data_IF_558827308757
#
_entry.id   IF_558827308757
#
_cell.length_a   1.000
_cell.length_b   1.000
_cell.length_c   1.000
_cell.angle_alpha   90.00
_cell.angle_beta   90.00
_cell.angle_gamma   90.00
#
_symmetry.space_group_name_H-M   'P 1'
#
loop_
_entity.id
_entity.type
_entity.pdbx_description
1 polymer ?
#
# COMPACT_ATOMS: atom_id res chain seq x y z
N UNK A 1 5.88 3.99 40.09
CA UNK A 1 7.47 3.35 39.73
C UNK A 1 6.83 3.72 37.79
N UNK A 2 7.82 4.69 37.03
CA UNK A 2 7.45 4.53 35.56
C UNK A 2 8.60 3.39 35.10
N UNK A 3 8.06 2.43 34.56
CA UNK A 3 9.02 1.24 33.93
C UNK A 3 9.30 1.36 32.30
N UNK A 4 10.20 0.86 31.31
CA UNK A 4 10.79 1.09 30.18
C UNK A 4 9.45 0.63 29.50
N UNK A 5 9.05 1.47 28.86
CA UNK A 5 7.92 1.28 27.65
C UNK A 5 8.15 0.86 26.08
N UNK A 6 9.57 0.74 26.01
CA UNK A 6 9.68 -0.50 24.65
C UNK A 6 9.47 0.27 23.72
N UNK A 7 9.46 1.69 22.99
CA UNK A 7 9.51 2.61 22.32
C UNK A 7 10.00 2.78 21.32
N UNK A 8 11.43 3.00 21.95
CA UNK A 8 12.54 3.86 21.59
C UNK A 8 13.89 3.47 22.14
N UNK A 9 14.48 2.75 21.42
CA UNK A 9 15.38 1.77 21.39
C UNK A 9 16.91 2.65 22.43
N UNK A 10 17.25 2.07 24.00
CA UNK A 10 17.55 3.08 24.70
C UNK A 10 19.66 2.78 24.06
N UNK A 11 19.65 1.72 23.79
CA UNK A 11 21.36 1.26 23.38
C UNK A 11 21.29 0.61 22.06
N UNK A 12 21.99 1.04 21.43
CA UNK A 12 21.56 0.32 20.09
C UNK A 12 22.88 -0.37 19.79
N UNK A 13 23.23 -1.47 19.57
CA UNK A 13 24.03 -2.64 18.79
C UNK A 13 24.53 -2.53 17.42
N UNK A 14 25.73 -2.81 17.29
CA UNK A 14 26.03 -2.78 15.58
C UNK A 14 26.92 -4.12 15.22
N UNK A 15 26.62 -4.87 14.21
CA UNK A 15 27.65 -5.71 13.75
C UNK A 15 27.84 -5.54 12.35
N UNK A 16 28.52 -6.73 11.77
CA UNK A 16 28.54 -6.21 10.45
C UNK A 16 27.28 -6.06 9.51
N UNK A 17 27.19 -5.77 8.21
CA UNK A 17 26.09 -5.75 7.49
C UNK A 17 25.33 -7.16 7.26
N UNK A 18 24.30 -7.40 7.37
CA UNK A 18 23.27 -8.84 7.03
C UNK A 18 22.97 -8.97 5.63
N UNK A 19 23.66 -9.63 5.14
CA UNK A 19 23.55 -9.79 3.33
C UNK A 19 22.13 -10.34 2.66
N UNK A 20 21.67 -10.91 4.06
CA UNK A 20 20.19 -11.75 3.68
C UNK A 20 20.17 -13.33 3.27
N UNK A 21 19.28 -14.34 3.49
CA UNK A 21 19.67 -15.50 2.68
C UNK A 21 19.95 -15.56 1.51
N UNK A 22 20.45 -16.77 1.38
CA UNK A 22 21.23 -17.04 -0.09
C UNK A 22 19.80 -16.91 -1.24
N UNK A 23 19.70 -16.43 -2.51
CA UNK A 23 18.70 -16.86 -3.35
C UNK A 23 19.39 -17.86 -4.13
N UNK A 24 18.98 -18.61 -4.50
CA UNK A 24 19.37 -19.81 -5.28
C UNK A 24 18.59 -19.70 -7.04
N UNK A 25 17.59 -18.82 -7.04
CA UNK A 25 16.55 -18.52 -8.23
C UNK A 25 16.30 -17.43 -8.10
N UNK A 26 17.53 -16.38 -8.12
CA UNK A 26 17.84 -15.03 -8.47
C UNK A 26 18.08 -14.29 -10.02
N UNK A 27 17.73 -13.69 -11.31
CA UNK A 27 18.33 -13.16 -11.90
C UNK A 27 18.92 -12.33 -11.96
N UNK A 28 19.98 -12.13 -10.65
CA UNK A 28 20.93 -11.11 -10.11
C UNK A 28 21.36 -10.94 -9.29
N UNK A 29 22.39 -10.72 -8.95
CA UNK A 29 22.79 -10.00 -7.42
C UNK A 29 22.30 -9.55 -6.85
N UNK A 30 21.85 -9.43 -5.51
CA UNK A 30 21.44 -7.64 -4.88
C UNK A 30 22.54 -6.93 -4.90
N UNK A 31 22.13 -5.65 -4.51
CA UNK A 31 22.99 -4.37 -4.48
C UNK A 31 23.87 -4.94 -3.43
N UNK A 32 25.34 -3.87 -3.73
CA UNK A 32 26.14 -3.59 -2.06
C UNK A 32 25.37 -3.72 -0.79
N UNK A 33 25.47 -3.46 0.51
CA UNK A 33 24.97 -3.48 1.85
C UNK A 33 25.57 -1.44 1.51
N UNK A 34 23.98 -0.78 1.65
CA UNK A 34 24.07 0.77 1.83
C UNK A 34 25.38 1.06 3.08
N UNK A 35 24.05 1.06 4.95
CA UNK A 35 24.93 1.27 5.56
C UNK A 35 24.14 1.97 6.48
N UNK A 36 24.36 1.97 8.19
CA UNK A 36 23.63 2.10 9.05
C UNK A 36 22.75 3.68 9.34
N UNK A 37 21.50 3.55 9.21
CA UNK A 37 21.02 5.52 9.74
C UNK A 37 20.80 5.20 12.10
N UNK A 38 21.81 5.93 12.26
CA UNK A 38 21.41 6.37 13.95
C UNK A 38 19.92 6.17 14.08
N UNK A 39 18.84 7.09 13.36
CA UNK A 39 17.87 7.21 13.79
C UNK A 39 16.76 6.50 13.52
N UNK A 40 17.28 5.79 12.40
CA UNK A 40 15.91 4.67 11.94
C UNK A 40 16.42 3.93 12.93
N UNK A 41 17.48 3.26 13.95
CA UNK A 41 18.03 2.60 14.86
C UNK A 41 17.50 2.77 15.92
N UNK A 42 16.84 3.99 15.82
CA UNK A 42 15.84 4.55 17.29
C UNK A 42 14.63 3.71 17.22
N UNK A 43 13.96 3.49 16.38
CA UNK A 43 12.75 2.77 16.23
C UNK A 43 12.75 1.78 15.88
N UNK A 44 13.46 0.85 15.04
CA UNK A 44 13.89 -0.20 14.63
C UNK A 44 15.35 -0.92 13.89
N UNK A 45 15.16 -1.64 12.73
CA UNK A 45 16.57 -1.88 12.07
C UNK A 45 17.27 -0.70 11.82
N UNK A 46 18.46 -0.64 12.29
CA UNK A 46 19.34 0.87 11.85
C UNK A 46 20.16 0.55 10.29
N UNK A 47 19.83 -0.80 9.55
CA UNK A 47 20.70 -1.38 8.15
C UNK A 47 19.91 -1.05 7.06
N UNK A 48 20.33 0.11 6.35
CA UNK A 48 19.79 0.30 4.80
C UNK A 48 20.54 -0.12 3.88
N UNK A 49 19.36 -1.08 2.85
CA UNK A 49 19.92 -2.40 2.13
C UNK A 49 20.55 -3.57 2.19
N UNK A 50 21.16 -4.22 1.89
CA UNK A 50 21.40 -4.09 0.27
C UNK A 50 19.68 -4.39 -0.19
N UNK A 51 19.46 -3.82 -1.65
CA UNK A 51 18.13 -4.68 -2.29
C UNK A 51 18.31 -5.30 -3.74
N UNK A 52 17.64 -6.36 -3.66
CA UNK A 52 17.94 -6.76 -4.74
C UNK A 52 16.76 -6.57 -6.25
N UNK A 53 17.62 -5.95 -7.11
CA UNK A 53 16.73 -5.30 -8.05
C UNK A 53 16.97 -6.28 -9.84
N UNK A 54 16.00 -7.21 -10.48
CA UNK A 54 15.90 -7.75 -11.74
C UNK A 54 15.06 -7.21 -11.86
N UNK A 55 14.86 -7.53 -13.81
CA UNK A 55 14.00 -6.82 -14.68
C UNK A 55 12.83 -6.61 -14.16
N UNK A 56 11.88 -7.54 -13.44
CA UNK A 56 10.30 -6.90 -13.01
C UNK A 56 10.69 -5.61 -12.15
N UNK A 57 11.46 -5.47 -10.99
CA UNK A 57 11.68 -4.43 -10.32
C UNK A 57 12.40 -2.93 -11.49
N UNK A 58 13.17 -3.03 -12.37
CA UNK A 58 13.65 -2.56 -13.15
C UNK A 58 12.73 -1.37 -14.29
N UNK A 59 12.05 -2.51 -14.76
CA UNK A 59 10.69 -2.15 -15.82
C UNK A 59 9.78 -1.24 -14.45
N UNK A 60 9.45 -1.88 -13.43
CA UNK A 60 8.46 -1.38 -13.07
C UNK A 60 8.86 0.41 -12.34
N UNK A 61 10.53 0.31 -11.92
CA UNK A 61 10.59 2.07 -11.76
C UNK A 61 10.58 3.03 -13.20
N UNK A 62 11.32 2.19 -13.93
CA UNK A 62 11.14 2.99 -15.08
C UNK A 62 9.64 3.28 -15.81
N UNK A 63 8.76 2.32 -15.51
CA UNK A 63 7.26 2.60 -15.89
C UNK A 63 6.87 4.00 -15.00
N UNK A 64 7.41 3.86 -13.81
CA UNK A 64 6.28 4.38 -12.41
C UNK A 64 7.18 5.66 -12.67
N UNK A 65 8.82 6.19 -13.02
CA UNK A 65 9.24 7.17 -13.28
C UNK A 65 8.96 7.75 -15.05
N UNK A 66 8.17 7.21 -15.52
CA UNK A 66 7.62 7.45 -17.10
C UNK A 66 6.23 8.30 -16.77
N UNK A 67 5.61 7.31 -15.38
CA UNK A 67 4.44 8.01 -14.96
C UNK A 67 4.36 8.74 -14.62
N UNK A 68 5.18 9.69 -13.35
CA UNK A 68 5.57 10.37 -12.55
C UNK A 68 5.71 11.55 -13.50
N UNK A 69 6.80 11.68 -14.62
CA UNK A 69 7.59 12.86 -14.93
C UNK A 69 6.32 12.79 -15.88
N UNK A 70 5.03 12.52 -16.61
CA UNK A 70 4.40 12.81 -17.58
C UNK A 70 2.98 13.71 -17.00
N UNK A 71 3.04 13.23 -15.12
CA UNK A 71 1.86 14.19 -14.92
C UNK A 71 2.65 14.83 -14.23
N UNK A 72 4.14 15.46 -13.57
CA UNK A 72 4.78 16.29 -13.46
C UNK A 72 4.69 17.66 -14.23
N UNK A 73 5.48 17.13 -15.62
CA UNK A 73 5.34 18.11 -16.94
C UNK A 73 3.94 18.74 -17.09
N UNK A 74 2.78 17.84 -17.02
CA UNK A 74 1.75 18.57 -17.51
C UNK A 74 1.16 19.07 -16.14
N UNK A 75 1.31 18.99 -14.98
CA UNK A 75 1.33 19.79 -13.99
C UNK A 75 2.33 21.44 -14.29
N UNK A 76 3.65 20.98 -14.66
CA UNK A 76 4.02 22.66 -14.76
C UNK A 76 3.57 23.37 -16.27
N UNK A 77 2.87 22.73 -17.17
CA UNK A 77 3.03 22.91 -18.54
C UNK A 77 1.82 24.04 -18.23
N UNK A 78 0.60 23.62 -17.37
CA UNK A 78 -0.27 24.23 -17.06
C UNK A 78 -0.53 25.60 -16.28
N UNK A 79 0.93 25.71 -15.46
CA UNK A 79 1.18 27.24 -15.01
C UNK A 79 2.16 27.68 -15.79
N UNK A 80 2.46 27.10 -17.21
CA UNK A 80 3.03 28.17 -18.49
C UNK A 80 5.01 27.75 -17.60
N UNK A 81 4.63 26.34 -17.15
CA UNK A 81 6.87 26.11 -16.71
C UNK A 81 6.98 27.37 -15.89
N UNK A 82 6.59 28.33 -15.52
CA UNK A 82 6.46 29.08 -13.95
C UNK A 82 6.77 27.99 -12.80
N UNK A 83 8.33 27.73 -12.49
CA UNK A 83 8.65 26.97 -11.04
C UNK A 83 7.48 27.56 -10.23
N UNK A 84 7.75 28.54 -9.79
CA UNK A 84 7.18 29.58 -8.71
C UNK A 84 5.48 29.20 -8.73
N UNK A 85 5.07 29.03 -9.80
CA UNK A 85 3.62 29.19 -9.80
C UNK A 85 3.26 27.72 -9.90
N UNK A 86 4.18 27.00 -10.22
CA UNK A 86 4.34 25.10 -10.12
C UNK A 86 4.03 25.07 -8.46
N UNK A 87 5.05 25.78 -7.72
CA UNK A 87 5.29 25.33 -6.43
C UNK A 87 3.94 25.78 -5.31
N UNK A 88 3.95 27.35 -5.88
CA UNK A 88 2.28 27.50 -5.22
C UNK A 88 0.92 26.88 -5.34
N UNK A 89 0.94 26.45 -6.65
CA UNK A 89 -0.15 25.86 -6.67
C UNK A 89 -0.27 23.95 -7.05
N UNK A 90 0.93 23.53 -6.62
CA UNK A 90 0.85 21.63 -6.46
C UNK A 90 0.15 21.28 -6.35
N UNK A 91 -0.72 21.48 -5.14
CA UNK A 91 -2.02 21.09 -4.60
C UNK A 91 -3.33 21.25 -5.62
N UNK A 92 -3.59 22.02 -6.40
CA UNK A 92 -4.47 22.34 -6.93
C UNK A 92 -4.24 21.38 -8.56
N UNK A 93 -3.06 21.66 -9.01
CA UNK A 93 -2.51 20.75 -10.10
C UNK A 93 -3.08 19.89 -10.67
N UNK A 94 -3.80 19.87 -11.85
CA UNK A 94 -3.93 17.78 -12.59
C UNK A 94 -3.14 17.68 -13.61
N UNK A 95 -3.75 16.22 -14.24
CA UNK A 95 -3.60 15.88 -15.30
C UNK A 95 -5.07 15.02 -15.34
N UNK A 96 -5.95 15.52 -16.00
CA UNK A 96 -7.34 15.25 -16.45
C UNK A 96 -7.59 14.32 -17.56
N UNK A 97 -8.38 13.28 -17.14
CA UNK A 97 -9.06 11.81 -18.05
C UNK A 97 -9.47 12.88 -19.18
N UNK A 98 -9.74 12.44 -20.42
CA UNK A 98 -10.02 12.30 -21.56
C UNK A 98 -11.68 12.58 -21.34
N UNK A 99 -12.08 13.83 -21.94
CA UNK A 99 -13.45 14.57 -22.23
C UNK A 99 -14.49 13.08 -22.28
N UNK A 100 -15.75 13.72 -22.41
CA UNK A 100 -17.12 12.19 -22.67
C UNK A 100 -17.47 12.17 -24.11
N UNK A 101 -16.81 12.91 -24.44
CA UNK A 101 -16.89 13.44 -26.58
C UNK A 101 -16.43 11.94 -26.98
N UNK A 102 -14.91 11.90 -26.35
CA UNK A 102 -13.76 11.10 -27.02
C UNK A 102 -14.36 9.65 -26.04
N UNK A 103 -15.11 8.90 -25.25
CA UNK A 103 -15.65 7.81 -24.74
C UNK A 103 -14.35 7.27 -24.63
N UNK A 104 -14.24 5.69 -25.27
CA UNK A 104 -13.14 4.96 -24.94
C UNK A 104 -11.84 5.14 -25.82
N UNK A 105 -11.78 5.83 -27.15
CA UNK A 105 -11.09 6.21 -27.67
C UNK A 105 -9.60 5.65 -27.24
N UNK A 106 -8.38 5.05 -27.30
CA UNK A 106 -7.55 4.65 -26.88
C UNK A 106 -6.31 5.84 -26.83
N UNK A 107 -6.71 6.88 -27.71
CA UNK A 107 -5.55 7.72 -27.94
C UNK A 107 -6.29 9.20 -28.54
N UNK A 108 -6.96 9.88 -27.58
CA UNK A 108 -7.26 11.15 -27.92
C UNK A 108 -6.50 12.19 -27.86
N UNK A 109 -6.40 13.30 -28.36
CA UNK A 109 -5.66 14.34 -28.93
C UNK A 109 -4.76 14.72 -26.83
N UNK A 110 -3.43 14.75 -27.51
CA UNK A 110 -2.63 14.59 -26.22
C UNK A 110 -2.87 15.63 -25.00
N UNK A 111 -2.69 17.14 -25.51
CA UNK A 111 -3.27 18.20 -24.79
C UNK A 111 -5.07 18.04 -24.59
N UNK A 112 -5.92 16.58 -25.05
CA UNK A 112 -7.42 17.08 -24.90
C UNK A 112 -7.43 15.45 -23.92
N UNK A 113 -6.45 14.68 -22.92
CA UNK A 113 -6.38 13.80 -21.80
C UNK A 113 -5.69 11.98 -22.38
N UNK A 114 -4.88 12.45 -23.89
CA UNK A 114 -4.05 11.85 -24.23
C UNK A 114 -2.47 11.54 -23.37
N UNK A 115 -2.32 12.49 -22.90
CA UNK A 115 -1.31 12.18 -21.72
C UNK A 115 -1.64 11.18 -20.07
N UNK A 116 -3.07 11.78 -20.17
CA UNK A 116 -3.74 10.54 -19.00
C UNK A 116 -3.95 9.53 -19.23
N UNK A 117 -4.08 8.78 -20.36
CA UNK A 117 -4.20 7.41 -20.74
C UNK A 117 -2.40 6.91 -20.78
N UNK A 118 -1.53 7.93 -21.21
CA UNK A 118 -0.54 7.47 -21.28
C UNK A 118 0.08 7.16 -19.71
N UNK A 119 -0.06 8.03 -19.19
CA UNK A 119 0.38 8.24 -17.42
C UNK A 119 -0.02 6.75 -16.90
N UNK A 120 -1.88 6.60 -17.53
CA UNK A 120 -2.66 5.48 -16.36
C UNK A 120 -1.73 4.47 -17.22
N UNK A 121 -1.25 3.97 -18.19
CA UNK A 121 -1.03 3.22 -18.98
C UNK A 121 0.48 2.66 -17.73
N UNK A 122 0.90 3.42 -17.86
CA UNK A 122 2.78 3.49 -17.56
C UNK A 122 2.25 2.86 -16.23
N UNK A 123 1.67 3.67 -15.66
CA UNK A 123 1.45 3.73 -13.92
C UNK A 123 0.86 2.36 -13.82
N UNK A 124 -0.12 2.15 -14.20
CA UNK A 124 -0.96 0.27 -13.83
C UNK A 124 0.11 -0.77 -14.48
N UNK A 125 1.29 -0.37 -15.32
CA UNK A 125 2.11 -1.51 -15.75
C UNK A 125 3.08 -1.62 -14.43
N UNK A 126 3.70 -0.38 -13.98
CA UNK A 126 4.47 0.04 -12.77
C UNK A 126 4.00 -1.33 -12.05
N UNK A 127 2.98 -1.10 -11.23
CA UNK A 127 2.23 -1.26 -10.46
C UNK A 127 2.01 -3.40 -10.20
N UNK A 128 1.26 -3.37 -11.66
CA UNK A 128 1.22 -4.91 -11.86
C UNK A 128 2.72 -5.46 -11.93
N UNK A 129 3.37 -4.91 -12.10
CA UNK A 129 4.99 -5.82 -12.41
C UNK A 129 5.96 -5.28 -11.26
N UNK A 130 5.61 -4.56 -10.02
CA UNK A 130 5.96 -4.63 -8.72
C UNK A 130 5.30 -5.93 -8.34
N UNK A 131 3.90 -6.07 -8.45
CA UNK A 131 3.22 -7.13 -7.83
C UNK A 131 3.88 -8.62 -8.54
N UNK A 132 3.90 -8.79 -9.22
CA UNK A 132 4.82 -9.50 -9.71
C UNK A 132 6.50 -9.76 -9.15
N UNK A 133 6.99 -8.69 -9.06
CA UNK A 133 8.11 -8.75 -8.22
C UNK A 133 7.99 -8.75 -6.64
N UNK A 134 7.10 -8.99 -6.13
CA UNK A 134 6.74 -9.37 -4.66
C UNK A 134 6.29 -10.77 -4.77
N UNK A 135 5.71 -11.14 -5.34
CA UNK A 135 5.53 -12.67 -5.87
C UNK A 135 6.65 -13.76 -5.83
N UNK A 136 7.70 -13.19 -6.64
CA UNK A 136 8.98 -14.00 -7.27
C UNK A 136 9.61 -13.58 -5.97
N UNK A 137 9.83 -12.48 -5.35
CA UNK A 137 10.50 -12.43 -4.23
C UNK A 137 10.31 -13.67 -2.80
N UNK A 138 8.85 -13.53 -2.72
CA UNK A 138 8.29 -14.53 -1.89
C UNK A 138 8.71 -16.57 -2.26
N UNK A 139 8.37 -16.63 -3.62
CA UNK A 139 8.65 -17.92 -4.08
C UNK A 139 10.46 -18.26 -4.15
N UNK A 140 11.28 -17.01 -4.60
CA UNK A 140 12.90 -17.51 -4.27
C UNK A 140 13.06 -17.73 -2.71
N UNK A 141 11.99 -17.27 -1.90
CA UNK A 141 12.97 -17.66 -0.24
C UNK A 141 12.22 -18.75 0.12
N UNK A 142 11.15 -19.33 -1.02
CA UNK A 142 10.18 -20.71 -0.03
C UNK A 142 9.27 -20.27 0.55
N UNK A 143 9.04 -18.98 0.84
CA UNK A 143 7.85 -18.39 1.47
C UNK A 143 6.13 -18.41 1.00
N UNK A 144 5.39 -18.05 1.57
CA UNK A 144 4.14 -18.39 0.98
C UNK A 144 3.39 -17.11 0.34
N UNK A 145 2.62 -17.17 -0.01
CA UNK A 145 3.04 -15.77 -1.56
C UNK A 145 1.75 -14.49 -0.68
N UNK A 146 1.42 -15.25 0.87
CA UNK A 146 0.24 -13.99 1.34
C UNK A 146 0.26 -12.41 0.84
N UNK A 147 1.36 -11.80 0.77
CA UNK A 147 1.75 -10.32 0.68
C UNK A 147 1.21 -9.97 -0.81
N UNK A 148 1.54 -11.05 -1.82
CA UNK A 148 1.60 -11.29 -3.31
C UNK A 148 -0.15 -10.82 -3.37
N UNK A 149 -0.94 -11.68 -2.42
CA UNK A 149 -2.61 -11.68 -2.36
C UNK A 149 -2.89 -10.65 -1.91
N UNK A 150 -2.39 -10.07 -0.74
CA UNK A 150 -3.03 -8.62 0.36
C UNK A 150 -2.49 -7.61 -0.87
N UNK A 151 -1.39 -7.08 -1.48
CA UNK A 151 -1.46 -6.55 -2.65
C UNK A 151 -2.26 -6.82 -3.93
N UNK A 152 -2.89 -7.54 -4.47
CA UNK A 152 -3.99 -8.21 -5.58
C UNK A 152 -5.14 -7.25 -5.12
N UNK A 153 -5.12 -7.31 -3.68
CA UNK A 153 -6.74 -6.87 -3.23
C UNK A 153 -6.49 -5.20 -3.82
N UNK A 154 -5.62 -4.28 -3.09
CA UNK A 154 -5.61 -2.77 -3.62
C UNK A 154 -5.39 -2.71 -4.62
N UNK A 155 -4.68 -3.89 -6.04
CA UNK A 155 -4.87 -3.36 -7.33
C UNK A 155 -6.36 -3.45 -7.58
N UNK A 156 -6.51 -4.20 -7.04
CA UNK A 156 -8.15 -4.09 -7.37
C UNK A 156 -9.04 -3.30 -7.24
N UNK A 157 -8.89 -2.42 -6.41
CA UNK A 157 -9.71 -1.26 -6.20
C UNK A 157 -9.38 -0.38 -7.24
N UNK A 158 -7.73 -0.15 -7.43
CA UNK A 158 -6.99 0.56 -8.20
C UNK A 158 -7.64 0.71 -9.66
N UNK A 159 -7.76 -0.53 -9.86
CA UNK A 159 -8.19 -1.01 -11.54
C UNK A 159 -9.84 -0.68 -12.01
N UNK A 160 -10.52 -1.04 -10.37
CA UNK A 160 -12.07 -0.22 -10.46
C UNK A 160 -11.89 1.15 -10.72
N UNK A 161 -11.35 1.82 -9.91
CA UNK A 161 -11.81 3.19 -10.32
C UNK A 161 -10.98 3.76 -11.68
N UNK A 162 -9.88 3.40 -12.09
CA UNK A 162 -9.13 3.70 -12.90
C UNK A 162 -9.25 3.16 -14.33
N UNK A 163 -9.64 2.05 -14.41
CA UNK A 163 -10.09 1.22 -15.54
C UNK A 163 -11.00 0.10 -16.00
N UNK A 164 -11.72 -0.25 -14.74
CA UNK A 164 -12.78 -1.45 -15.34
C UNK A 164 -14.49 -0.94 -15.40
N UNK A 165 -14.23 0.15 -14.73
CA UNK A 165 -15.22 0.92 -13.93
C UNK A 165 -15.89 1.94 -15.48
N UNK A 166 -14.34 2.52 -15.87
CA UNK A 166 -14.71 3.84 -16.73
C UNK A 166 -14.91 2.70 -18.08
N UNK A 167 -14.19 1.77 -18.57
CA UNK A 167 -14.35 0.77 -19.63
C UNK A 167 -15.95 0.29 -19.60
N UNK A 168 -16.80 0.28 -18.03
CA UNK A 168 -18.32 -0.39 -18.08
C UNK A 168 -19.39 0.34 -18.32
N UNK A 169 -18.34 2.01 -18.08
CA UNK A 169 -19.68 2.91 -18.16
C UNK A 169 -19.26 3.72 -19.51
N UNK A 170 -18.66 3.25 -20.60
CA UNK A 170 -18.22 3.49 -21.72
C UNK A 170 -17.37 4.94 -22.25
N UNK A 171 -16.47 5.11 -20.43
CA UNK A 171 -15.88 6.66 -20.89
C UNK A 171 -15.18 6.88 -20.08
N UNK A 172 -13.22 7.32 -20.83
CA UNK A 172 -12.49 7.36 -19.66
C UNK A 172 -12.55 8.82 -18.45
N UNK A 173 -13.75 9.38 -19.48
CA UNK A 173 -14.28 11.08 -18.29
C UNK A 173 -14.88 10.62 -16.60
N UNK A 174 -14.77 9.33 -16.98
CA UNK A 174 -15.43 8.40 -15.26
C UNK A 174 -14.62 8.20 -14.90
N UNK A 175 -13.33 8.31 -14.99
CA UNK A 175 -11.64 7.46 -14.17
C UNK A 175 -11.23 8.89 -13.51
N UNK A 176 -10.67 8.56 -12.32
CA UNK A 176 -9.73 9.67 -11.47
C UNK A 176 -9.12 10.29 -12.22
N UNK A 177 -8.77 11.66 -11.61
CA UNK A 177 -7.61 12.70 -12.58
C UNK A 177 -6.48 12.49 -11.47
N UNK A 178 -5.12 12.74 -11.61
CA UNK A 178 -3.76 12.69 -11.02
C UNK A 178 -3.81 14.02 -10.65
N UNK A 179 -4.30 14.15 -9.14
CA UNK A 179 -3.81 15.56 -8.76
C UNK A 179 -4.44 15.38 -7.37
N UNK A 180 -3.16 16.20 -6.19
CA UNK A 180 -3.92 16.16 -5.03
C UNK A 180 -5.31 16.83 -4.48
N UNK A 181 -6.13 17.69 -4.73
CA UNK A 181 -7.12 18.44 -4.83
C UNK A 181 -8.10 17.63 -5.60
N UNK A 182 -7.50 17.65 -6.77
CA UNK A 182 -8.59 17.32 -8.10
C UNK A 182 -9.28 15.57 -7.80
N UNK A 183 -8.34 14.92 -7.23
CA UNK A 183 -8.53 13.48 -6.82
C UNK A 183 -9.90 13.67 -5.58
N UNK A 184 -9.38 14.21 -4.57
CA UNK A 184 -10.67 14.58 -3.73
C UNK A 184 -11.85 15.20 -4.06
N UNK A 185 -11.70 16.03 -5.07
CA UNK A 185 -13.03 16.73 -5.39
C UNK A 185 -13.74 15.56 -6.45
N UNK A 186 -12.92 15.17 -6.89
CA UNK A 186 -13.41 13.68 -7.52
C UNK A 186 -14.70 12.54 -7.08
N UNK A 187 -13.73 12.28 -5.67
CA UNK A 187 -13.90 11.84 -4.92
C UNK A 187 -15.89 11.86 -4.10
N UNK A 188 -15.64 13.47 -3.71
CA UNK A 188 -16.81 13.93 -3.42
C UNK A 188 -17.66 14.23 -4.59
N UNK A 189 -17.60 14.45 -5.36
CA UNK A 189 -18.37 14.25 -6.90
C UNK A 189 -19.41 13.22 -7.00
N UNK A 190 -18.11 11.93 -6.84
CA UNK A 190 -18.86 10.73 -6.83
C UNK A 190 -19.77 10.59 -6.17
N UNK A 191 -19.47 10.49 -5.01
CA UNK A 191 -20.98 10.39 -3.88
C UNK A 191 -21.73 11.31 -4.27
N UNK A 192 -21.57 12.59 -4.75
CA UNK A 192 -22.68 13.16 -4.78
C UNK A 192 -23.72 12.87 -6.07
N UNK A 193 -22.88 12.48 -7.06
CA UNK A 193 -23.91 11.87 -8.38
C UNK A 193 -24.33 10.72 -8.01
N UNK A 194 -24.10 9.71 -7.39
CA UNK A 194 -24.70 8.57 -7.17
C UNK A 194 -25.03 8.40 -6.02
N UNK A 195 -25.60 9.71 -5.51
CA UNK A 195 -27.37 9.51 -4.23
C UNK A 195 -26.35 9.44 -3.07
N UNK A 196 -25.13 9.92 -2.38
CA UNK A 196 -24.55 9.85 -1.69
C UNK A 196 -24.28 8.19 -1.06
N UNK A 197 -23.10 8.17 -1.02
CA UNK A 197 -21.84 6.79 -0.98
C UNK A 197 -22.00 6.26 0.47
N UNK A 198 -23.19 7.03 1.73
CA UNK A 198 -23.47 6.18 2.99
C UNK A 198 -24.22 5.37 2.78
N UNK A 199 -25.33 5.53 1.92
CA UNK A 199 -25.95 4.38 2.27
C UNK A 199 -25.70 3.46 0.52
N UNK A 200 -24.39 3.35 -0.24
CA UNK A 200 -23.80 1.60 0.07
C UNK A 200 -23.27 0.88 0.61
N UNK A 201 -23.61 -0.41 0.93
CA UNK A 201 -23.48 -1.32 1.82
C UNK A 201 -22.43 -1.38 1.86
N UNK A 202 -21.89 -1.66 0.39
CA UNK A 202 -19.57 -2.07 0.24
C UNK A 202 -19.11 -1.29 0.70
N UNK A 203 -19.83 0.01 0.36
CA UNK A 203 -18.66 1.30 1.22
C UNK A 203 -18.45 1.26 2.71
N UNK A 204 -19.92 1.25 3.25
CA UNK A 204 -20.32 0.90 4.56
C UNK A 204 -19.25 -0.33 5.07
N UNK A 205 -19.16 -1.42 4.98
CA UNK A 205 -18.78 -2.52 5.21
C UNK A 205 -16.57 -2.16 5.03
N UNK A 206 -16.87 -1.44 3.84
CA UNK A 206 -15.23 -0.96 3.58
C UNK A 206 -14.55 -0.09 4.93
N UNK A 207 -15.63 0.56 4.91
CA UNK A 207 -15.51 1.54 6.53
C UNK A 207 -15.13 1.11 7.66
N UNK A 208 -16.09 -0.27 7.64
CA UNK A 208 -15.83 -1.01 9.20
C UNK A 208 -14.52 -1.95 8.86
N UNK A 209 -14.08 -2.09 7.75
CA UNK A 209 -12.68 -2.89 8.01
C UNK A 209 -11.48 -1.80 7.62
N UNK A 210 -11.18 -0.89 7.06
CA UNK A 210 -10.83 0.15 7.73
C UNK A 210 -10.38 0.39 9.17
N UNK A 211 -11.95 0.96 9.48
CA UNK A 211 -11.37 1.30 11.31
C UNK A 211 -11.24 -0.12 12.05
N UNK A 212 -11.62 -1.35 11.86
CA UNK A 212 -11.13 -2.78 12.42
C UNK A 212 -9.55 -2.76 12.22
N UNK A 213 -9.41 -2.66 10.61
CA UNK A 213 -8.03 -2.49 10.80
C UNK A 213 -6.90 -1.75 11.72
N UNK A 214 -7.22 -0.66 11.62
CA UNK A 214 -6.79 0.65 12.40
C UNK A 214 -6.90 -0.28 14.43
N UNK A 215 -8.11 -0.60 14.51
CA UNK A 215 -8.45 -1.14 15.70
C UNK A 215 -7.49 -2.37 16.33
N UNK A 216 -7.51 -3.55 15.11
CA UNK A 216 -6.70 -4.51 15.60
C UNK A 216 -5.16 -4.26 15.38
N UNK A 217 -4.30 -3.50 14.73
CA UNK A 217 -2.81 -2.97 14.53
C UNK A 217 -2.81 -2.82 16.54
N UNK A 218 -4.06 -1.04 16.59
CA UNK A 218 -3.61 -0.78 17.98
C UNK A 218 -3.54 -1.82 19.13
N UNK A 219 -4.96 -3.02 18.88
CA UNK A 219 -4.89 -3.85 20.14
C UNK A 219 -3.67 -4.94 19.93
N UNK A 220 -3.09 -5.61 18.68
CA UNK A 220 -2.08 -6.52 18.95
C UNK A 220 -0.56 -5.68 18.89
N UNK A 221 -0.48 -4.68 18.42
CA UNK A 221 0.86 -3.95 18.40
C UNK A 221 1.34 -3.46 19.99
N UNK A 222 -0.40 -3.08 20.80
CA UNK A 222 -0.17 -2.91 22.06
C UNK A 222 0.30 -3.74 23.29
N UNK A 223 -0.44 -5.09 22.35
CA UNK A 223 -0.27 -6.46 23.09
C UNK A 223 1.12 -6.72 23.15
N UNK A 224 1.62 -6.69 21.50
CA UNK A 224 3.11 -7.63 21.47
C UNK A 224 4.00 -6.83 22.15
N UNK A 225 4.03 -5.12 22.65
CA UNK A 225 4.66 -4.34 23.87
C UNK A 225 4.69 -4.70 24.98
N UNK A 226 3.42 -5.24 25.46
CA UNK A 226 3.29 -5.27 26.63
C UNK A 226 3.57 -6.76 27.16
N UNK A 227 4.01 -7.39 26.27
CA UNK A 227 4.36 -8.59 26.30
C UNK A 227 5.82 -9.26 26.06
N UNK A 228 6.26 -8.04 25.70
CA UNK A 228 7.75 -7.70 25.26
C UNK A 228 8.60 -8.10 26.07
N UNK A 229 8.64 -7.87 27.40
CA UNK A 229 9.38 -8.19 28.17
C UNK A 229 9.52 -9.87 28.63
N UNK A 230 8.84 -10.44 27.78
CA UNK A 230 8.79 -12.06 28.24
C UNK A 230 9.24 -12.41 26.45
N UNK A 231 9.93 -11.49 25.63
CA UNK A 231 10.36 -11.40 24.03
C UNK A 231 8.81 -11.86 23.14
N UNK A 232 7.97 -11.22 23.16
CA UNK A 232 6.58 -11.66 22.72
C UNK A 232 6.83 -11.02 21.30
N UNK A 233 7.78 -10.57 20.98
CA UNK A 233 7.86 -10.22 19.54
C UNK A 233 8.69 -11.34 18.75
N UNK A 234 8.96 -12.01 19.06
CA UNK A 234 9.63 -13.20 18.46
C UNK A 234 9.00 -14.39 17.88
N UNK A 235 7.66 -14.35 17.26
CA UNK A 235 6.47 -15.02 16.90
C UNK A 235 6.57 -15.94 16.58
N UNK A 236 7.42 -16.18 15.31
CA UNK A 236 8.03 -17.53 14.83
C UNK A 236 7.68 -18.23 15.72
N UNK A 237 8.34 -18.44 16.65
CA UNK A 237 9.18 -19.17 17.75
C UNK A 237 7.88 -19.13 18.28
N UNK A 238 7.73 -17.92 18.66
CA UNK A 238 5.99 -18.13 20.11
C UNK A 238 4.89 -19.46 19.16
N UNK A 239 5.04 -19.15 17.86
CA UNK A 239 4.17 -20.04 17.27
C UNK A 239 4.14 -21.15 17.40
N UNK A 240 5.57 -21.71 16.85
CA UNK A 240 6.00 -22.87 16.87
C UNK A 240 6.23 -23.47 18.49
N UNK A 241 6.52 -23.01 19.41
CA UNK A 241 7.07 -23.35 20.72
C UNK A 241 6.16 -22.19 21.72
N UNK A 242 4.73 -22.61 22.33
CA UNK A 242 4.47 -21.92 22.73
C UNK A 242 4.86 -21.03 24.50
N UNK A 243 5.33 -20.30 24.34
CA UNK A 243 5.69 -19.22 25.45
C UNK A 243 4.62 -18.72 26.37
N UNK A 244 5.17 -18.33 27.57
CA UNK A 244 4.35 -17.53 28.67
C UNK A 244 3.76 -16.42 28.01
N UNK A 245 4.80 -15.61 26.67
CA UNK A 245 4.30 -14.28 26.41
C UNK A 245 2.91 -14.38 25.70
N UNK A 246 2.97 -15.46 24.65
CA UNK A 246 1.72 -15.71 23.91
C UNK A 246 0.48 -16.49 24.92
N UNK A 247 0.57 -16.79 26.37
CA UNK A 247 -0.54 -17.26 27.20
C UNK A 247 -0.44 -16.52 27.70
N UNK A 248 0.37 -15.30 27.97
CA UNK A 248 -0.36 -13.83 29.26
C UNK A 248 -1.29 -13.05 27.75
N UNK A 249 -1.00 -12.76 26.49
CA UNK A 249 -1.18 -12.28 25.38
C UNK A 249 -2.89 -12.97 24.99
N UNK A 250 -3.25 -13.99 24.94
CA UNK A 250 -4.48 -15.06 25.03
C UNK A 250 -5.33 -14.70 26.30
N UNK A 251 -4.82 -14.90 27.28
CA UNK A 251 -5.99 -14.61 28.55
C UNK A 251 -6.16 -13.31 28.94
N UNK A 252 -5.42 -11.86 28.74
CA UNK A 252 -5.44 -10.86 28.55
C UNK A 252 -6.73 -10.78 28.01
N UNK A 253 -6.79 -10.85 27.03
CA UNK A 253 -8.16 -10.78 25.62
C UNK A 253 -9.23 -11.73 26.09
N UNK A 254 -8.72 -12.72 26.72
CA UNK A 254 -10.30 -13.73 26.42
C UNK A 254 -10.76 -13.06 28.47
N UNK A 255 -10.22 -12.72 29.24
CA UNK A 255 -10.38 -12.31 30.31
C UNK A 255 -11.50 -10.63 30.11
N UNK A 256 -10.64 -9.88 28.67
CA UNK A 256 -11.04 -8.56 28.79
C UNK A 256 -12.69 -9.07 27.97
N UNK A 257 -12.43 -9.80 26.71
CA UNK A 257 -13.77 -9.93 25.95
C UNK A 257 -14.19 -11.24 25.81
N UNK A 258 -13.91 -12.09 26.40
CA UNK A 258 -14.33 -13.22 26.51
C UNK A 258 -14.22 -14.73 25.71
N UNK A 259 -13.49 -14.13 24.98
CA UNK A 259 -12.37 -14.68 23.70
C UNK A 259 -11.41 -14.52 23.76
N UNK A 260 -10.64 -14.95 22.43
CA UNK A 260 -9.10 -14.81 22.33
C UNK A 260 -8.34 -15.48 20.99
N UNK A 261 -7.49 -14.64 20.39
CA UNK A 261 -6.54 -15.26 19.28
C UNK A 261 -5.49 -16.46 19.66
N UNK A 262 -5.15 -16.82 18.82
CA UNK A 262 -3.41 -17.80 19.10
C UNK A 262 -1.87 -17.01 18.27
N UNK A 263 -1.24 -16.83 18.34
CA UNK A 263 -0.10 -15.86 18.14
C UNK A 263 -0.05 -15.92 16.31
N UNK A 264 -0.50 -17.23 16.25
CA UNK A 264 -0.52 -17.49 14.36
C UNK A 264 -1.75 -16.52 13.93
N UNK A 265 -3.04 -16.91 14.48
CA UNK A 265 -4.20 -16.47 13.94
C UNK A 265 -4.50 -15.23 14.19
N UNK A 266 -4.27 -14.86 15.40
CA UNK A 266 -4.11 -12.68 15.17
C UNK A 266 -3.96 -12.25 13.87
N UNK A 267 -2.73 -12.94 13.14
CA UNK A 267 -2.10 -12.90 11.88
C UNK A 267 -3.20 -12.70 10.71
N UNK A 268 -3.64 -13.95 10.78
CA UNK A 268 -4.79 -14.29 9.90
C UNK A 268 -6.04 -12.95 9.87
N UNK A 269 -6.32 -12.76 11.39
CA UNK A 269 -7.25 -11.70 11.06
C UNK A 269 -6.86 -10.46 10.61
N UNK A 270 -6.14 -9.99 11.22
CA UNK A 270 -5.17 -8.56 10.82
C UNK A 270 -5.03 -8.66 8.91
N UNK A 271 -4.73 -10.37 8.42
CA UNK A 271 -5.06 -10.06 6.90
C UNK A 271 -6.20 -9.85 6.29
N UNK A 272 -6.92 -10.30 7.04
CA UNK A 272 -8.50 -10.46 5.90
C UNK A 272 -8.58 -8.62 6.38
N UNK A 273 -9.00 -8.55 7.92
CA UNK A 273 -9.24 -6.95 8.10
C UNK A 273 -8.90 -6.22 6.42
N UNK A 274 -7.55 -6.47 6.64
CA UNK A 274 -6.74 -5.07 5.94
C UNK A 274 -7.41 -5.41 4.54
N UNK A 275 -7.60 -6.51 3.87
CA UNK A 275 -7.87 -7.05 2.69
C UNK A 275 -9.35 -6.71 2.16
N UNK A 276 -10.13 -7.01 3.33
CA UNK A 276 -11.64 -6.95 2.87
C UNK A 276 -11.37 -5.32 2.42
N UNK A 277 -10.95 -4.12 3.13
CA UNK A 277 -10.98 -2.77 3.07
C UNK A 277 -11.11 -2.53 1.75
N UNK A 278 -10.38 -2.55 0.51
CA UNK A 278 -10.17 -2.85 -0.66
C UNK A 278 -10.89 -3.32 -1.65
N UNK A 279 -11.55 -5.09 -1.19
CA UNK A 279 -11.82 -5.80 -1.55
C UNK A 279 -13.47 -5.35 -1.61
N UNK A 280 -14.14 -5.06 -0.70
CA UNK A 280 -15.71 -4.60 -0.47
C UNK A 280 -15.60 -2.88 -0.89
N UNK A 281 -14.36 -2.09 -0.92
CA UNK A 281 -14.47 -0.80 -1.81
C UNK A 281 -14.70 -0.77 -3.28
N UNK A 282 -13.89 -1.86 -3.91
CA UNK A 282 -13.87 -2.17 -5.22
C UNK A 282 -15.28 -2.63 -5.92
N UNK A 283 -16.12 -3.36 -4.93
CA UNK A 283 -17.52 -4.09 -5.39
C UNK A 283 -18.28 -2.67 -5.00
N UNK A 284 -18.14 -1.89 -3.87
CA UNK A 284 -19.20 -0.84 -3.81
C UNK A 284 -18.74 0.32 -5.25
N UNK A 285 -17.26 0.55 -5.65
CA UNK A 285 -17.59 1.39 -6.59
C UNK A 285 -17.84 0.76 -8.07
N UNK A 286 -17.64 -0.62 -8.02
CA UNK A 286 -17.76 -1.46 -9.39
C UNK A 286 -19.55 -1.23 -9.78
N UNK A 287 -20.31 -1.20 -8.40
CA UNK A 287 -21.52 -0.91 -8.76
C UNK A 287 -22.27 0.10 -8.74
N UNK A 288 -21.59 0.98 -8.91
CA UNK A 288 -22.07 2.17 -8.80
C UNK A 288 -22.13 3.12 -10.20
#
# INVERSE_FOLDING_TARGET
MASYQNIFTQVQLRAAPEMGPPMDDASGPRTAAGGFNYWAGKIGNAQIGPIYLGWLGTISLVFGLIAFEIIGLNMWASVNWSPVEFVRQLPWLALEPPGPQYGLRVLPPLAEGGWWLIAGFFFTASVILWWARTYRRAVTLGMGTHISWAFASAIWLMLVLGFIRPVLMGSWSEAVPFGIFPHLDWTAAFSIRYGNLFYNPFHALSIVFLYGSTLLFAMHGGTILAVGRYGGEREIEQITDRGTASERAALFWRWTMGFNATMESIHRWAWWFAVLTTLTGGIGILLT
#
